data_IF_371011049053
#
_entry.id   IF_371011049053
#
_cell.length_a   1.000
_cell.length_b   1.000
_cell.length_c   1.000
_cell.angle_alpha   90.00
_cell.angle_beta   90.00
_cell.angle_gamma   90.00
#
_symmetry.space_group_name_H-M   'P 1'
#
loop_
_entity.id
_entity.type
_entity.pdbx_description
1 polymer ?
#
# COMPACT_ATOMS: atom_id res chain seq x y z
N UNK A 1 -11.11 -34.58 -18.99
CA UNK A 1 -12.55 -33.32 -19.55
C UNK A 1 -11.59 -32.32 -18.37
N UNK A 2 -10.97 -31.34 -18.60
CA UNK A 2 -11.25 -30.24 -17.57
C UNK A 2 -10.08 -29.25 -18.24
N UNK A 3 -10.50 -27.86 -18.90
CA UNK A 3 -10.15 -26.83 -19.86
C UNK A 3 -10.88 -26.41 -20.29
N UNK A 4 -12.13 -26.79 -20.91
CA UNK A 4 -13.03 -26.12 -21.66
C UNK A 4 -13.70 -25.31 -21.26
N UNK A 5 -14.09 -25.08 -19.84
CA UNK A 5 -15.23 -23.91 -18.61
C UNK A 5 -14.19 -22.58 -18.74
N UNK A 6 -13.13 -22.70 -19.33
CA UNK A 6 -12.34 -21.36 -18.34
C UNK A 6 -11.60 -20.60 -19.78
N UNK A 7 -12.17 -20.92 -21.46
CA UNK A 7 -12.10 -20.15 -22.33
C UNK A 7 -12.80 -19.26 -22.43
N UNK A 8 -11.66 -18.01 -22.91
CA UNK A 8 -12.77 -16.31 -23.48
C UNK A 8 -12.41 -16.34 -24.86
N UNK A 9 -13.56 -15.98 -25.53
CA UNK A 9 -13.31 -15.33 -26.71
C UNK A 9 -12.87 -14.43 -26.92
N UNK A 10 -11.34 -13.97 -27.32
CA UNK A 10 -10.85 -12.98 -27.37
C UNK A 10 -10.09 -12.96 -28.91
N UNK A 11 -9.87 -11.43 -29.15
CA UNK A 11 -9.41 -10.73 -30.42
C UNK A 11 -8.06 -10.95 -30.45
N UNK A 12 -7.03 -11.84 -31.03
CA UNK A 12 -5.88 -12.14 -31.22
C UNK A 12 -5.15 -11.54 -32.68
N UNK A 13 -4.50 -10.72 -32.15
CA UNK A 13 -3.19 -9.85 -33.59
C UNK A 13 -2.30 -11.19 -33.91
N UNK A 14 -2.16 -11.68 -35.13
CA UNK A 14 -1.37 -12.43 -35.99
C UNK A 14 -0.98 -11.46 -36.95
N UNK A 15 0.62 -11.32 -36.58
CA UNK A 15 1.70 -10.43 -37.03
C UNK A 15 2.10 -11.45 -38.01
N UNK A 16 1.72 -11.58 -39.16
CA UNK A 16 3.01 -11.90 -40.54
C UNK A 16 2.91 -10.83 -40.92
N UNK A 17 4.58 -11.29 -41.64
CA UNK A 17 5.62 -10.35 -42.12
C UNK A 17 5.21 -9.11 -42.55
N UNK A 18 3.86 -9.11 -43.47
CA UNK A 18 3.49 -8.04 -44.03
C UNK A 18 2.38 -7.34 -43.65
N UNK A 19 1.59 -7.93 -43.03
CA UNK A 19 0.15 -7.44 -42.21
C UNK A 19 -0.06 -7.66 -40.79
N UNK A 20 -0.79 -7.19 -40.14
CA UNK A 20 -1.53 -7.40 -38.86
C UNK A 20 -2.37 -7.90 -39.16
N UNK A 21 -3.18 -9.18 -38.69
CA UNK A 21 -4.89 -9.58 -39.15
C UNK A 21 -5.00 -9.97 -37.17
N UNK A 22 -6.53 -9.73 -37.39
CA UNK A 22 -6.95 -9.55 -36.06
C UNK A 22 -7.95 -10.87 -36.18
N UNK A 23 -7.82 -11.92 -35.38
CA UNK A 23 -8.83 -13.21 -35.39
C UNK A 23 -9.44 -13.36 -34.33
N UNK A 24 -10.70 -13.81 -34.22
CA UNK A 24 -11.08 -14.16 -32.73
C UNK A 24 -10.76 -15.82 -32.59
N UNK A 25 -10.85 -15.98 -31.20
CA UNK A 25 -10.09 -16.99 -30.40
C UNK A 25 -10.13 -17.06 -29.12
N UNK A 26 -10.48 -18.37 -29.00
CA UNK A 26 -11.06 -18.80 -27.50
C UNK A 26 -9.59 -19.18 -27.10
N UNK A 27 -9.45 -18.55 -26.21
CA UNK A 27 -7.77 -18.49 -25.38
C UNK A 27 -8.37 -18.96 -24.09
N UNK A 28 -7.78 -19.83 -23.29
CA UNK A 28 -7.72 -20.53 -21.76
C UNK A 28 -6.75 -19.15 -21.54
N UNK A 29 -7.06 -18.45 -20.46
CA UNK A 29 -6.04 -17.48 -19.97
C UNK A 29 -4.45 -17.93 -19.56
N UNK A 30 -3.35 -17.76 -19.45
CA UNK A 30 -2.60 -18.09 -18.58
C UNK A 30 -2.93 -17.93 -17.14
N UNK A 31 -2.34 -18.86 -15.93
CA UNK A 31 -2.37 -18.34 -14.74
C UNK A 31 -1.84 -17.07 -14.43
N UNK A 32 -2.44 -16.25 -13.43
CA UNK A 32 -1.47 -15.23 -13.00
C UNK A 32 0.03 -15.46 -12.78
N UNK A 33 0.28 -14.41 -12.79
CA UNK A 33 2.03 -15.18 -12.55
C UNK A 33 2.08 -14.86 -11.23
N UNK A 34 2.96 -15.35 -10.53
CA UNK A 34 3.39 -15.09 -9.47
C UNK A 34 3.65 -13.76 -8.96
N UNK A 35 2.73 -12.98 -8.22
CA UNK A 35 2.80 -11.81 -7.92
C UNK A 35 4.13 -11.29 -7.14
N UNK A 36 4.83 -10.70 -7.68
CA UNK A 36 6.48 -10.09 -7.38
C UNK A 36 5.86 -8.65 -5.50
N UNK A 37 6.64 -9.34 -5.17
CA UNK A 37 6.43 -8.45 -3.66
C UNK A 37 7.72 -8.03 -3.82
N UNK A 38 7.23 -6.51 -3.17
CA UNK A 38 8.29 -5.51 -3.88
C UNK A 38 9.49 -5.52 -2.03
N UNK A 39 10.73 -5.53 -2.44
CA UNK A 39 11.23 -5.75 -0.97
C UNK A 39 11.62 -4.22 -0.78
N UNK A 40 11.25 -4.36 0.89
CA UNK A 40 12.10 -3.23 1.70
C UNK A 40 13.02 -3.09 2.22
N UNK A 41 14.31 -2.24 2.04
CA UNK A 41 15.72 -1.85 2.59
C UNK A 41 15.66 -2.02 3.88
N UNK A 42 16.24 -2.63 4.03
CA UNK A 42 17.25 -2.52 5.34
C UNK A 42 16.75 -1.68 5.99
N UNK A 43 16.56 -1.68 7.44
CA UNK A 43 16.47 -0.61 8.30
C UNK A 43 17.72 -0.28 9.02
N UNK A 44 17.74 0.94 9.18
CA UNK A 44 19.09 1.15 10.10
C UNK A 44 18.65 1.14 11.78
N UNK A 45 19.58 -0.22 12.33
CA UNK A 45 19.71 -0.68 13.75
C UNK A 45 20.03 0.16 14.61
N UNK A 46 20.61 0.87 14.34
CA UNK A 46 21.01 1.89 15.54
C UNK A 46 19.63 3.12 15.33
N UNK A 47 19.22 3.52 14.11
CA UNK A 47 17.59 4.18 14.36
C UNK A 47 16.95 3.93 15.20
N UNK A 48 16.20 2.07 15.02
CA UNK A 48 15.24 1.36 15.42
C UNK A 48 15.67 1.51 17.46
N UNK A 49 17.16 1.28 17.49
CA UNK A 49 17.74 1.45 18.67
C UNK A 49 17.39 2.76 19.89
N UNK A 50 17.66 3.45 18.93
CA UNK A 50 17.30 4.98 19.59
C UNK A 50 15.73 5.19 19.66
N UNK A 51 14.97 4.79 18.69
CA UNK A 51 13.66 4.90 18.93
C UNK A 51 13.40 3.92 19.88
N UNK A 52 13.86 2.92 19.88
CA UNK A 52 13.03 1.97 21.10
C UNK A 52 13.51 2.61 22.60
N UNK A 53 14.59 3.37 23.07
CA UNK A 53 14.56 4.21 24.03
C UNK A 53 14.05 5.21 24.30
N UNK A 54 13.23 5.58 23.63
CA UNK A 54 12.57 6.90 23.67
C UNK A 54 11.20 6.83 23.82
N UNK A 55 10.93 5.68 23.35
CA UNK A 55 9.51 5.65 23.80
C UNK A 55 8.85 5.54 25.31
N UNK A 56 7.66 5.94 25.26
CA UNK A 56 7.09 6.34 26.34
C UNK A 56 5.99 5.23 26.99
N UNK A 57 5.63 4.62 25.71
CA UNK A 57 4.51 3.14 25.98
C UNK A 57 4.03 2.94 24.80
N UNK A 58 3.20 1.96 25.22
CA UNK A 58 2.58 1.25 24.13
C UNK A 58 1.24 1.71 24.33
N UNK A 59 0.03 2.72 23.38
CA UNK A 59 -1.11 2.55 23.50
C UNK A 59 -1.71 2.65 22.10
N UNK A 60 -3.09 2.26 22.12
CA UNK A 60 -3.74 2.45 20.77
C UNK A 60 -3.98 1.33 19.61
N UNK A 61 -4.59 2.11 18.41
CA UNK A 61 -4.88 0.92 17.26
C UNK A 61 -4.55 1.58 16.02
N UNK A 62 -3.57 1.45 15.78
CA UNK A 62 -3.75 2.50 14.53
C UNK A 62 -3.65 1.32 12.82
N UNK A 63 -4.33 2.13 12.46
CA UNK A 63 -5.26 1.32 10.53
C UNK A 63 -4.19 1.93 9.74
N UNK A 64 -3.56 1.25 8.89
CA UNK A 64 -2.44 1.41 8.02
C UNK A 64 -2.94 1.16 6.28
N UNK A 65 -2.93 1.57 5.71
CA UNK A 65 -3.02 1.54 4.06
C UNK A 65 -2.29 2.31 3.08
N UNK A 66 -2.13 1.66 2.11
CA UNK A 66 -1.37 2.16 0.88
C UNK A 66 -1.74 2.05 -0.31
N UNK A 67 -3.05 2.65 -1.00
CA UNK A 67 -3.48 2.85 -1.98
C UNK A 67 -3.65 4.03 -2.90
N UNK A 68 -3.91 3.99 -4.33
CA UNK A 68 -3.81 5.27 -5.33
C UNK A 68 -4.38 6.44 -4.72
N UNK A 69 -4.19 6.95 -4.58
CA UNK A 69 -4.66 8.56 -4.56
C UNK A 69 -4.54 8.48 -6.01
N UNK A 70 -6.18 9.69 -6.17
CA UNK A 70 -7.10 9.72 -7.20
C UNK A 70 -6.92 11.35 -7.91
N UNK A 71 -5.48 11.68 -7.47
CA UNK A 71 -5.18 12.78 -8.14
C UNK A 71 -3.98 12.70 -8.45
N UNK A 72 -4.10 13.17 -10.21
CA UNK A 72 -2.66 12.64 -10.83
C UNK A 72 -1.74 13.83 -10.61
N UNK A 73 -0.46 13.13 -10.31
CA UNK A 73 0.60 13.95 -10.51
C UNK A 73 1.49 14.29 -11.74
N UNK A 74 1.68 15.87 -12.40
CA UNK A 74 2.89 15.82 -13.13
C UNK A 74 4.05 15.99 -13.04
N UNK A 75 5.21 15.87 -12.79
CA UNK A 75 6.55 16.11 -12.86
C UNK A 75 7.08 16.69 -13.59
N UNK A 76 6.98 16.54 -15.11
CA UNK A 76 6.93 16.69 -15.91
C UNK A 76 7.79 15.36 -17.16
N UNK A 77 7.43 14.50 -16.72
CA UNK A 77 7.47 12.89 -16.95
C UNK A 77 5.82 13.02 -17.40
N UNK A 78 5.59 11.74 -17.71
CA UNK A 78 4.21 11.55 -18.48
C UNK A 78 3.13 11.08 -16.76
N UNK A 79 2.17 11.76 -16.84
CA UNK A 79 1.78 11.75 -15.24
C UNK A 79 0.78 10.34 -14.87
N UNK A 80 0.85 10.46 -13.99
CA UNK A 80 0.50 9.03 -13.13
C UNK A 80 -0.24 9.68 -11.63
N UNK A 81 -0.86 8.42 -11.15
CA UNK A 81 -1.57 8.45 -10.34
C UNK A 81 -0.40 7.69 -9.04
N UNK A 82 -0.51 8.78 -8.17
CA UNK A 82 0.62 7.99 -7.18
C UNK A 82 0.17 7.42 -5.69
N UNK A 83 0.92 6.37 -5.57
CA UNK A 83 0.38 5.53 -4.29
C UNK A 83 0.59 6.67 -2.56
N UNK A 84 -0.52 6.39 -2.10
CA UNK A 84 -0.81 7.39 -1.35
C UNK A 84 -0.54 6.13 0.42
N UNK A 85 0.48 6.19 0.97
CA UNK A 85 0.58 5.77 2.62
C UNK A 85 -0.37 6.43 3.57
N UNK A 86 -1.19 6.04 4.33
CA UNK A 86 -1.76 6.95 5.43
C UNK A 86 -1.67 5.79 6.86
N UNK A 87 -1.85 6.82 7.67
CA UNK A 87 -1.61 6.27 9.24
C UNK A 87 -2.30 6.84 9.91
N UNK A 88 -3.81 5.94 10.51
CA UNK A 88 -4.74 6.90 11.53
C UNK A 88 -5.09 6.30 12.40
N UNK A 89 -4.86 6.89 14.32
CA UNK A 89 -5.40 6.59 15.12
C UNK A 89 -6.76 6.63 15.17
N UNK A 90 -7.33 5.01 15.78
CA UNK A 90 -8.57 4.42 15.32
C UNK A 90 -9.19 5.15 16.73
N UNK A 91 -8.76 5.24 17.48
CA UNK A 91 -9.44 6.31 18.83
C UNK A 91 -9.91 7.62 18.85
N UNK A 92 -9.00 8.15 17.72
CA UNK A 92 -9.17 9.63 17.98
C UNK A 92 -9.23 10.37 16.54
N UNK A 93 -9.19 9.24 15.54
CA UNK A 93 -9.86 9.20 14.21
C UNK A 93 -8.64 10.48 13.55
N UNK A 94 -7.44 10.69 13.91
CA UNK A 94 -6.85 11.56 13.42
C UNK A 94 -5.33 10.78 12.64
N UNK A 95 -5.53 11.45 12.04
CA UNK A 95 -4.24 11.17 10.26
C UNK A 95 -3.00 11.24 11.53
N UNK A 96 -2.28 10.57 11.53
CA UNK A 96 -1.05 10.74 12.15
C UNK A 96 0.35 10.96 11.21
N UNK A 97 -0.25 10.38 10.03
CA UNK A 97 1.01 10.83 9.10
C UNK A 97 0.76 10.40 7.23
N UNK A 98 0.65 11.21 6.75
CA UNK A 98 0.81 10.50 5.33
C UNK A 98 2.06 10.75 4.09
N UNK A 99 2.16 10.52 2.99
CA UNK A 99 3.03 10.68 2.24
C UNK A 99 2.22 9.97 0.72
N UNK A 100 3.31 10.74 -0.10
CA UNK A 100 2.75 10.10 -1.82
C UNK A 100 3.99 9.56 -2.29
N UNK A 101 4.26 8.28 -2.98
CA UNK A 101 4.99 8.05 -3.99
C UNK A 101 4.69 7.35 -5.25
N UNK A 102 5.84 7.32 -5.62
CA UNK A 102 5.91 5.95 -6.70
C UNK A 102 5.43 4.58 -6.11
N UNK A 103 4.69 3.63 -7.17
CA UNK A 103 4.85 2.61 -6.52
C UNK A 103 6.04 1.66 -6.25
N UNK A 104 6.51 1.94 -6.81
CA UNK A 104 8.28 1.21 -6.88
C UNK A 104 9.04 1.92 -5.15
N UNK A 105 8.41 2.93 -4.77
CA UNK A 105 9.47 3.40 -3.67
C UNK A 105 8.23 3.32 -2.55
N UNK A 106 6.79 2.62 -2.71
CA UNK A 106 5.93 2.48 -1.14
C UNK A 106 6.40 1.52 -0.41
N UNK A 107 7.04 0.67 -0.70
CA UNK A 107 7.48 -0.18 0.24
C UNK A 107 8.57 0.55 1.40
N UNK A 108 8.90 1.56 1.20
CA UNK A 108 10.54 2.19 2.09
C UNK A 108 9.67 3.37 2.53
N UNK A 109 8.55 3.51 1.83
CA UNK A 109 8.12 5.17 1.88
C UNK A 109 7.32 4.86 3.38
N UNK A 110 6.41 3.88 3.35
CA UNK A 110 5.63 3.30 4.08
C UNK A 110 6.17 3.38 5.81
N UNK A 111 7.24 2.65 5.22
CA UNK A 111 8.17 1.86 6.51
C UNK A 111 9.02 3.14 7.23
N UNK A 112 9.62 3.98 6.16
CA UNK A 112 9.96 5.54 6.79
C UNK A 112 8.86 6.09 7.74
N UNK A 113 7.58 6.73 7.07
CA UNK A 113 6.28 6.85 7.60
C UNK A 113 5.96 6.60 9.14
N UNK A 114 6.15 5.19 8.92
CA UNK A 114 5.33 5.11 10.07
C UNK A 114 6.87 4.95 11.71
N UNK A 115 8.06 4.47 11.00
CA UNK A 115 9.26 5.21 11.97
C UNK A 115 9.26 6.88 12.32
N UNK A 116 8.84 7.37 11.48
CA UNK A 116 9.01 8.58 11.52
C UNK A 116 8.04 9.03 12.47
N UNK A 117 6.54 8.37 12.63
CA UNK A 117 5.65 8.97 13.52
C UNK A 117 6.15 8.19 14.89
N UNK A 118 6.71 7.15 14.62
CA UNK A 118 6.85 6.42 16.04
C UNK A 118 7.79 7.55 16.94
N UNK A 119 8.93 7.81 16.34
CA UNK A 119 10.05 8.82 16.60
C UNK A 119 9.54 9.92 16.96
N UNK A 120 8.56 10.55 16.61
CA UNK A 120 7.60 12.01 16.65
C UNK A 120 6.66 12.04 17.73
N UNK A 121 5.89 10.74 17.75
CA UNK A 121 5.14 10.64 18.98
C UNK A 121 5.74 9.89 20.32
N UNK A 122 6.64 9.59 20.24
CA UNK A 122 7.06 8.26 21.48
C UNK A 122 6.34 7.14 21.79
N UNK A 123 5.76 6.92 21.11
CA UNK A 123 4.22 5.57 21.58
C UNK A 123 4.45 5.08 19.78
N UNK A 124 4.10 4.24 20.58
CA UNK A 124 4.07 2.45 19.18
C UNK A 124 2.47 2.49 19.73
N UNK A 125 1.99 1.69 18.52
CA UNK A 125 0.27 1.12 18.97
C UNK A 125 0.82 -0.25 19.78
N UNK A 126 -0.04 -0.89 20.05
CA UNK A 126 -0.64 -1.94 20.86
C UNK A 126 -1.11 -2.69 19.39
N UNK A 127 -1.82 -2.69 18.66
CA UNK A 127 -1.92 -3.20 17.39
C UNK A 127 -2.01 -2.19 16.28
N UNK A 128 -1.66 -2.67 14.97
CA UNK A 128 -1.95 -2.43 13.79
C UNK A 128 -2.79 -2.91 13.19
N UNK A 129 -3.93 -2.87 12.29
CA UNK A 129 -4.53 -2.99 11.39
C UNK A 129 -4.58 -2.48 9.97
N UNK A 130 -4.34 -3.61 8.95
CA UNK A 130 -4.32 -3.50 7.70
C UNK A 130 -5.30 -4.42 6.98
N UNK A 131 -5.20 -3.77 5.57
CA UNK A 131 -6.32 -4.85 4.72
C UNK A 131 -4.90 -5.41 3.45
N UNK A 132 -4.01 -5.58 3.47
CA UNK A 132 -3.44 -5.56 2.49
C UNK A 132 -1.83 -6.44 3.12
N UNK A 133 -1.75 -8.40 2.57
CA UNK A 133 -0.79 -8.73 2.33
C UNK A 133 0.75 -8.06 1.91
N UNK A 134 0.82 -7.32 1.15
CA UNK A 134 1.95 -6.87 0.81
C UNK A 134 2.36 -5.54 1.71
N UNK A 135 1.70 -4.94 2.85
CA UNK A 135 1.75 -4.07 3.80
C UNK A 135 2.45 -4.21 5.06
N UNK A 136 1.72 -5.99 5.07
CA UNK A 136 2.38 -6.64 6.14
C UNK A 136 3.95 -6.91 5.82
N UNK A 137 4.17 -7.24 4.77
CA UNK A 137 5.79 -7.90 4.38
C UNK A 137 6.39 -6.22 4.19
N UNK A 138 5.88 -5.57 3.95
CA UNK A 138 6.92 -3.62 4.20
C UNK A 138 6.91 -3.60 5.46
N UNK A 139 5.68 -3.72 6.41
CA UNK A 139 6.16 -3.24 7.69
C UNK A 139 6.97 -4.42 8.23
N UNK A 140 6.91 -5.68 7.87
CA UNK A 140 7.56 -6.91 9.20
C UNK A 140 8.28 -6.29 10.06
N UNK A 141 9.68 -5.27 9.57
CA UNK A 141 11.01 -5.23 10.06
C UNK A 141 10.45 -4.64 11.44
N UNK A 142 9.74 -3.42 11.04
CA UNK A 142 9.10 -2.66 12.48
C UNK A 142 8.66 -3.27 13.21
N UNK A 143 6.71 -4.17 12.74
CA UNK A 143 6.53 -5.18 13.58
C UNK A 143 7.27 -6.22 14.48
N UNK A 144 8.23 -6.56 14.09
CA UNK A 144 8.84 -7.90 14.75
C UNK A 144 9.71 -6.96 15.34
N UNK A 145 10.61 -5.86 14.93
CA UNK A 145 11.51 -4.99 15.95
C UNK A 145 10.51 -4.31 17.43
N UNK A 146 9.25 -3.81 17.25
CA UNK A 146 8.57 -3.07 18.33
C UNK A 146 7.48 -3.68 19.01
N UNK A 147 7.43 -5.76 18.29
CA UNK A 147 6.72 -6.88 19.13
C UNK A 147 5.16 -6.35 18.96
N UNK A 148 4.86 -5.61 17.46
CA UNK A 148 3.59 -5.11 17.29
C UNK A 148 2.34 -6.25 17.18
N UNK A 149 1.15 -6.50 17.20
CA UNK A 149 0.68 -7.21 17.15
C UNK A 149 -0.34 -6.89 15.64
N UNK A 150 -0.31 -7.41 14.92
CA UNK A 150 -0.78 -6.92 13.32
C UNK A 150 -2.10 -7.88 13.38
N UNK A 151 -2.94 -7.20 12.76
CA UNK A 151 -4.54 -7.84 12.09
C UNK A 151 -4.56 -7.53 10.33
N UNK A 152 -4.58 -8.54 9.83
CA UNK A 152 -5.45 -8.50 8.24
C UNK A 152 -6.77 -8.50 8.76
N UNK A 153 -7.26 -7.30 8.28
CA UNK A 153 -9.17 -6.85 8.15
C UNK A 153 -9.42 -6.73 6.94
N UNK A 154 -10.80 -6.66 7.05
CA UNK A 154 -11.28 -6.47 5.58
C UNK A 154 -11.75 -4.74 5.33
N UNK A 155 -11.69 -4.19 6.64
CA UNK A 155 -12.23 -2.90 6.48
C UNK A 155 -10.87 -2.23 7.16
N UNK A 156 -10.92 -0.76 7.73
CA UNK A 156 -10.41 0.42 8.52
C UNK A 156 -11.18 1.40 8.17
N UNK A 157 -12.18 1.40 9.57
CA UNK A 157 -13.00 2.43 9.34
C UNK A 157 -12.62 3.27 9.28
N UNK A 158 -11.79 4.09 10.26
CA UNK A 158 -11.15 5.30 10.79
C UNK A 158 -10.52 6.03 9.64
N UNK A 159 -9.80 4.86 9.03
CA UNK A 159 -8.69 5.32 7.76
C UNK A 159 -10.06 5.33 6.75
N UNK A 160 -10.40 4.98 6.65
CA UNK A 160 -11.68 5.16 5.17
C UNK A 160 -12.56 6.10 5.29
N UNK A 161 -13.06 6.55 7.09
CA UNK A 161 -13.36 8.03 6.78
C UNK A 161 -12.61 9.44 6.83
N UNK A 162 -11.31 9.27 7.13
CA UNK A 162 -10.16 10.14 6.87
C UNK A 162 -9.84 10.03 5.52
N UNK A 163 -9.91 8.96 4.76
CA UNK A 163 -9.88 9.18 3.20
C UNK A 163 -11.14 10.24 2.65
N UNK A 164 -12.27 9.76 3.46
CA UNK A 164 -13.46 10.25 2.54
C UNK A 164 -13.42 11.78 3.04
N UNK A 165 -12.80 11.98 4.16
CA UNK A 165 -12.71 13.69 4.27
C UNK A 165 -11.38 14.38 3.94
N UNK A 166 -10.55 13.80 3.50
CA UNK A 166 -9.13 14.16 3.24
C UNK A 166 -9.73 14.62 1.91
N UNK A 167 -10.32 13.94 0.47
CA UNK A 167 -10.69 13.59 -0.30
C UNK A 167 -12.01 14.82 -1.06
N UNK A 168 -12.94 14.94 0.18
CA UNK A 168 -13.73 16.34 0.06
C UNK A 168 -12.83 17.35 0.23
N UNK A 169 -11.53 17.56 0.64
CA UNK A 169 -10.95 18.75 0.87
C UNK A 169 -10.33 19.19 -0.52
N UNK A 170 -9.69 17.50 -1.03
CA UNK A 170 -9.27 18.11 -1.97
C UNK A 170 -9.50 18.05 -3.33
N UNK A 171 -10.87 17.56 -3.28
CA UNK A 171 -12.15 17.88 -4.28
C UNK A 171 -13.15 19.22 -4.60
N UNK A 172 -13.38 19.92 -3.71
CA UNK A 172 -14.47 20.55 -3.21
C UNK A 172 -13.45 21.98 -3.02
N UNK A 173 -12.66 22.02 -3.29
CA UNK A 173 -11.91 23.43 -3.38
C UNK A 173 -11.73 23.87 -4.47
N UNK A 174 -13.17 24.28 -5.31
CA UNK A 174 -13.69 25.36 -6.67
C UNK A 174 -14.10 26.52 -6.28
#
# INVERSE_FOLDING_TARGET
MEGEDNAFLTRVSNRNVQNLVWSDQWIVPKPPGHVHILETSAIDELRLAKAKKTLKGYEGIWEIDCSYAPMPINEGNRPYYPMMGLIVDQESNQILGFGLSDKSETPDKIVGLLLDIIEKVHVVPKEIWICSEDLFHYLKQILVAFEIQVYLTSELPSLDEAKEEMMEHLTGGR
#
